data_IF_794585339843
#
_entry.id   IF_794585339843
#
_cell.length_a   1.000
_cell.length_b   1.000
_cell.length_c   1.000
_cell.angle_alpha   90.00
_cell.angle_beta   90.00
_cell.angle_gamma   90.00
#
_symmetry.space_group_name_H-M   'P 1'
#
loop_
_entity.id
_entity.type
_entity.pdbx_description
1 polymer ?
#
# COMPACT_ATOMS: atom_id res chain seq x y z
N UNK A 1 -1.38 1.16 -7.53
CA UNK A 1 -0.71 1.94 -8.23
C UNK A 1 -2.09 2.27 -9.31
N UNK A 2 -2.92 1.51 -10.00
CA UNK A 2 -4.00 2.29 -10.88
C UNK A 2 -4.72 3.30 -10.73
N UNK A 3 -4.70 3.34 -9.23
CA UNK A 3 -5.95 4.65 -8.79
C UNK A 3 -5.40 5.93 -9.15
N UNK A 4 -3.61 5.97 -9.07
CA UNK A 4 -3.19 7.06 -9.22
C UNK A 4 -3.01 7.48 -10.93
N UNK A 5 -2.78 6.31 -11.68
CA UNK A 5 -2.59 6.52 -13.15
C UNK A 5 -4.02 6.95 -13.41
N UNK A 6 -4.87 6.56 -13.14
CA UNK A 6 -6.18 6.31 -13.59
C UNK A 6 -7.44 8.08 -13.53
N UNK A 7 -6.37 8.63 -12.58
CA UNK A 7 -7.05 10.25 -12.78
C UNK A 7 -8.50 10.17 -11.82
N UNK A 8 -8.87 9.05 -11.62
CA UNK A 8 -10.64 8.86 -11.23
C UNK A 8 -10.62 8.70 -9.75
N UNK A 9 -11.28 9.10 -8.87
CA UNK A 9 -11.21 9.18 -7.44
C UNK A 9 -12.31 7.72 -7.01
N UNK A 10 -13.20 7.43 -8.15
CA UNK A 10 -13.36 5.79 -8.20
C UNK A 10 -12.97 5.11 -7.68
N UNK A 11 -11.48 4.63 -8.36
CA UNK A 11 -10.71 4.01 -8.82
C UNK A 11 -10.00 3.64 -7.25
N UNK A 12 -9.75 4.92 -7.01
CA UNK A 12 -8.64 4.93 -6.02
C UNK A 12 -9.70 3.76 -4.66
N UNK A 13 -11.16 4.35 -4.95
CA UNK A 13 -12.02 4.20 -3.58
C UNK A 13 -12.48 2.67 -4.08
N UNK A 14 -12.34 1.89 -4.97
CA UNK A 14 -12.30 0.48 -5.23
C UNK A 14 -10.81 -0.19 -4.85
N UNK A 15 -9.55 0.23 -4.95
CA UNK A 15 -8.74 -0.20 -4.68
C UNK A 15 -8.42 -0.49 -3.21
N UNK A 16 -8.68 0.19 -2.74
CA UNK A 16 -8.92 0.53 -1.15
C UNK A 16 -9.56 -0.53 -0.51
N UNK A 17 -11.02 -0.58 -1.07
CA UNK A 17 -11.90 -1.55 -0.53
C UNK A 17 -11.39 -3.18 -0.97
N UNK A 18 -10.98 -3.19 -2.02
CA UNK A 18 -9.93 -4.76 -2.99
C UNK A 18 -8.87 -4.69 -1.71
N UNK A 19 -8.48 -4.01 -1.62
CA UNK A 19 -6.83 -4.07 -0.49
C UNK A 19 -7.50 -4.60 1.05
N UNK A 20 -8.38 -4.05 1.31
CA UNK A 20 -9.13 -4.62 2.59
C UNK A 20 -9.69 -6.07 2.81
N UNK A 21 -10.69 -6.48 1.81
CA UNK A 21 -10.83 -7.58 1.63
C UNK A 21 -9.88 -8.85 1.10
N UNK A 22 -8.79 -8.24 0.74
CA UNK A 22 -7.70 -9.31 0.14
C UNK A 22 -6.98 -9.14 1.66
N UNK A 23 -6.55 -8.45 2.26
CA UNK A 23 -6.37 -8.23 3.38
C UNK A 23 -6.51 -9.20 4.61
N UNK A 24 -8.33 -9.17 4.60
CA UNK A 24 -8.85 -9.58 5.57
C UNK A 24 -8.78 -11.36 5.13
N UNK A 25 -8.80 -11.57 3.95
CA UNK A 25 -8.79 -12.89 3.39
C UNK A 25 -7.43 -13.78 3.40
N UNK A 26 -6.20 -12.69 3.29
CA UNK A 26 -5.12 -13.32 3.80
C UNK A 26 -4.74 -14.24 5.42
N UNK A 27 -5.13 -13.12 5.76
CA UNK A 27 -5.53 -13.14 7.54
C UNK A 27 -6.04 -14.59 7.94
N UNK A 28 -7.35 -15.26 7.20
CA UNK A 28 -7.86 -15.99 6.84
C UNK A 28 -6.83 -17.35 6.81
N UNK A 29 -6.00 -17.14 5.71
CA UNK A 29 -5.61 -18.15 4.64
C UNK A 29 -4.11 -18.06 5.52
N UNK A 30 -4.05 -17.70 5.82
CA UNK A 30 -2.39 -17.51 6.53
C UNK A 30 -2.76 -18.22 8.14
N UNK A 31 -3.70 -17.76 8.65
CA UNK A 31 -4.13 -18.46 10.05
C UNK A 31 -3.71 -19.83 9.77
N UNK A 32 -4.00 -20.65 8.89
CA UNK A 32 -3.87 -22.49 8.42
C UNK A 32 -2.22 -22.97 8.43
N UNK A 33 -1.59 -21.78 7.94
CA UNK A 33 -0.46 -22.10 7.48
C UNK A 33 0.68 -21.97 8.75
N UNK A 34 1.22 -23.64 9.26
CA UNK A 34 2.01 -23.91 10.25
C UNK A 34 3.13 -23.14 10.73
N UNK A 35 3.44 -22.60 9.24
CA UNK A 35 4.97 -21.51 9.19
C UNK A 35 4.74 -20.18 9.77
N UNK A 36 4.63 -19.79 10.87
CA UNK A 36 4.50 -18.69 11.42
C UNK A 36 5.64 -17.90 10.86
N UNK A 37 6.64 -18.15 10.45
CA UNK A 37 7.50 -17.19 10.29
C UNK A 37 7.41 -16.80 8.60
N UNK A 38 6.96 -17.21 8.22
CA UNK A 38 6.60 -16.86 6.23
C UNK A 38 5.17 -15.92 6.64
N UNK A 39 4.37 -16.57 7.33
CA UNK A 39 3.16 -15.58 7.54
C UNK A 39 3.75 -14.30 7.96
N UNK A 40 4.55 -14.35 9.21
CA UNK A 40 4.98 -12.81 9.52
C UNK A 40 6.20 -12.04 8.26
N UNK A 41 6.54 -12.65 7.10
CA UNK A 41 7.54 -12.22 6.06
C UNK A 41 6.31 -11.48 5.26
N UNK A 42 5.02 -12.30 4.81
CA UNK A 42 4.28 -11.51 4.06
C UNK A 42 3.49 -11.20 4.21
N UNK A 43 2.85 -10.56 5.37
CA UNK A 43 2.31 -9.61 6.28
C UNK A 43 2.74 -7.70 6.11
N UNK A 44 2.02 -7.00 4.85
CA UNK A 44 2.54 -6.08 4.58
C UNK A 44 2.35 -4.61 6.01
N UNK A 45 1.79 -5.05 6.50
CA UNK A 45 1.54 -3.97 7.78
C UNK A 45 2.42 -4.42 9.23
N UNK A 46 2.89 -5.71 9.53
CA UNK A 46 4.35 -6.46 9.85
C UNK A 46 3.14 -6.81 11.49
N UNK A 47 1.77 -6.56 11.43
CA UNK A 47 1.07 -7.47 13.19
C UNK A 47 1.34 -8.37 13.43
N UNK A 48 1.47 -9.39 12.39
CA UNK A 48 2.01 -11.11 12.70
C UNK A 48 3.36 -10.88 12.94
N UNK A 49 4.28 -9.99 12.15
CA UNK A 49 5.66 -10.24 13.01
C UNK A 49 5.91 -9.43 13.88
N UNK A 50 5.35 -8.65 14.66
CA UNK A 50 5.22 -8.17 15.84
C UNK A 50 4.95 -9.17 17.01
N UNK A 51 3.50 -9.74 16.63
CA UNK A 51 3.08 -10.84 17.31
C UNK A 51 3.82 -12.14 17.83
N UNK A 52 4.73 -12.16 16.57
CA UNK A 52 5.53 -13.40 17.08
C UNK A 52 6.53 -13.26 18.07
N UNK A 53 7.13 -11.85 17.44
CA UNK A 53 8.06 -11.08 18.73
C UNK A 53 7.65 -10.86 20.05
N UNK A 54 6.22 -10.72 20.45
CA UNK A 54 5.88 -10.51 21.69
C UNK A 54 5.00 -11.45 21.91
N UNK A 55 4.83 -13.20 21.44
CA UNK A 55 4.51 -14.28 21.78
C UNK A 55 4.22 -14.60 23.57
N UNK A 56 5.64 -14.73 23.65
CA UNK A 56 6.49 -15.13 25.01
C UNK A 56 6.61 -14.17 25.87
N UNK A 57 6.34 -12.71 25.69
CA UNK A 57 5.94 -11.40 26.85
C UNK A 57 5.50 -11.52 27.54
N UNK A 58 5.47 -11.31 28.54
CA UNK A 58 4.24 -10.61 29.84
C UNK A 58 3.77 -9.32 29.15
N UNK A 59 2.92 -9.26 30.26
CA UNK A 59 2.23 -7.93 29.89
C UNK A 59 3.16 -6.91 29.93
N UNK A 60 3.67 -7.04 31.39
CA UNK A 60 4.60 -5.95 32.26
C UNK A 60 5.40 -5.27 30.93
N UNK A 61 6.14 -6.54 30.26
CA UNK A 61 7.30 -6.90 29.28
C UNK A 61 7.00 -5.98 27.98
N UNK A 62 5.74 -6.35 27.69
CA UNK A 62 5.45 -5.33 26.37
C UNK A 62 4.96 -4.40 26.56
N UNK A 63 4.93 -3.35 28.02
CA UNK A 63 4.79 -2.19 28.16
C UNK A 63 5.60 -1.63 28.46
N UNK A 64 6.90 -2.31 28.94
CA UNK A 64 8.19 -1.89 29.40
C UNK A 64 9.22 -1.62 27.97
N UNK A 65 9.23 -2.99 27.27
CA UNK A 65 10.42 -3.35 26.46
C UNK A 65 9.86 -2.87 25.07
N UNK A 66 11.24 -1.81 24.37
CA UNK A 66 10.80 -1.25 22.96
C UNK A 66 10.77 -2.80 22.35
N UNK A 67 10.46 -2.72 21.38
CA UNK A 67 10.27 -3.68 19.99
C UNK A 67 11.48 -3.26 18.81
N UNK A 68 12.80 -4.42 19.26
CA UNK A 68 14.18 -4.20 18.36
C UNK A 68 13.73 -4.63 16.70
N UNK A 69 14.13 -3.74 16.08
CA UNK A 69 14.50 -3.66 14.76
C UNK A 69 14.92 -5.55 13.99
N UNK A 70 14.79 -6.16 14.71
CA UNK A 70 15.90 -7.44 14.53
C UNK A 70 14.63 -8.74 13.25
N UNK A 71 15.53 -9.56 12.92
CA UNK A 71 15.17 -11.08 12.79
C UNK A 71 13.95 -10.49 11.54
N UNK A 72 12.70 -11.22 12.00
CA UNK A 72 11.59 -11.04 10.84
C UNK A 72 10.80 -9.90 10.70
N UNK A 73 11.15 -9.18 12.04
CA UNK A 73 10.83 -7.81 12.04
C UNK A 73 11.85 -6.66 10.80
N UNK A 74 12.82 -7.08 11.17
CA UNK A 74 13.70 -6.18 10.07
C UNK A 74 13.48 -6.88 8.75
N UNK A 75 13.68 -8.25 8.07
CA UNK A 75 13.32 -8.59 6.95
C UNK A 75 11.59 -8.17 6.32
N UNK A 76 10.73 -8.55 7.36
CA UNK A 76 9.23 -7.84 6.61
C UNK A 76 9.37 -6.39 6.36
N UNK A 77 10.33 -5.49 6.89
CA UNK A 77 10.28 -3.81 6.96
C UNK A 77 10.95 -3.59 5.38
N UNK A 78 12.07 -4.76 5.43
CA UNK A 78 12.74 -4.35 3.83
C UNK A 78 12.38 -5.01 2.56
N UNK A 79 11.64 -5.71 3.07
CA UNK A 79 10.68 -6.77 1.69
C UNK A 79 9.59 -5.56 1.09
N UNK A 80 8.67 -5.16 2.45
CA UNK A 80 7.54 -4.17 1.75
C UNK A 80 8.16 -2.74 1.65
N UNK A 81 9.32 -2.42 2.15
CA UNK A 81 10.28 -1.19 1.12
C UNK A 81 10.56 -1.18 0.25
N UNK A 82 11.29 -2.47 -0.15
CA UNK A 82 11.50 -2.78 -1.65
C UNK A 82 10.07 -2.79 -2.36
N UNK A 83 9.28 -3.53 -2.18
CA UNK A 83 8.08 -3.41 -3.10
C UNK A 83 7.70 -2.11 -3.22
N UNK A 84 7.00 -1.32 -1.93
CA UNK A 84 7.05 0.28 -1.99
C UNK A 84 7.93 1.12 -2.88
N UNK A 85 9.30 0.62 -3.15
CA UNK A 85 9.76 1.72 -4.09
C UNK A 85 9.73 1.26 -4.95
N UNK A 86 9.31 -0.12 -5.59
CA UNK A 86 8.97 -0.44 -6.71
C UNK A 86 7.97 -0.05 -7.39
N UNK A 87 6.86 -0.19 -6.61
CA UNK A 87 5.67 0.46 -7.25
C UNK A 87 5.69 1.52 -7.45
N UNK A 88 6.16 2.41 -6.44
CA UNK A 88 6.71 4.35 -6.50
C UNK A 88 7.56 4.30 -8.18
N UNK A 89 8.49 3.68 -8.44
CA UNK A 89 9.44 3.80 -9.67
C UNK A 89 8.13 3.64 -10.81
N UNK A 90 7.53 2.35 -10.71
CA UNK A 90 6.61 2.48 -11.67
C UNK A 90 5.66 3.16 -11.83
N UNK A 91 5.14 3.83 -10.82
CA UNK A 91 4.25 4.80 -10.92
C UNK A 91 4.77 6.00 -11.54
N UNK A 92 6.04 6.72 -10.78
CA UNK A 92 6.78 7.93 -11.42
C UNK A 92 6.88 7.40 -13.12
N UNK A 93 7.23 6.62 -13.55
CA UNK A 93 7.69 6.64 -14.87
C UNK A 93 6.28 5.99 -15.73
N UNK A 94 5.34 5.72 -14.97
CA UNK A 94 4.24 5.10 -15.52
C UNK A 94 3.25 6.93 -15.80
N UNK A 95 3.39 7.89 -14.59
CA UNK A 95 2.58 8.89 -14.63
C UNK A 95 3.24 9.92 -15.53
N UNK A 96 2.07 10.20 -16.55
CA UNK A 96 2.47 11.46 -17.64
C UNK A 96 1.77 12.58 -16.98
N UNK A 97 2.43 13.76 -16.50
CA UNK A 97 2.17 15.14 -15.51
C UNK A 97 1.60 15.96 -17.54
N UNK A 98 0.87 14.98 -17.96
CA UNK A 98 -0.29 16.15 -18.63
C UNK A 98 -0.93 17.11 -18.57
N UNK A 99 -0.57 17.97 -17.39
CA UNK A 99 -1.34 18.78 -17.47
C UNK A 99 -2.15 19.52 -18.07
N UNK A 100 -3.25 19.11 -18.14
CA UNK A 100 -4.43 19.23 -19.10
C UNK A 100 -4.96 21.13 -19.26
N UNK A 101 -3.73 21.78 -19.65
CA UNK A 101 -4.40 23.57 -19.57
C UNK A 101 -5.33 23.44 -20.75
N UNK A 102 -6.23 22.98 -20.25
CA UNK A 102 -7.80 23.14 -20.87
C UNK A 102 -7.85 24.55 -21.11
N UNK A 103 -7.71 25.49 -21.68
CA UNK A 103 -7.44 26.55 -22.37
C UNK A 103 -9.10 27.20 -22.07
N UNK A 104 -9.92 27.68 -21.23
CA UNK A 104 -10.73 28.21 -20.90
C UNK A 104 -11.33 28.88 -21.58
N UNK A 105 -10.61 29.65 -22.62
CA UNK A 105 -11.14 30.66 -23.61
C UNK A 105 -10.70 29.72 -24.60
N UNK A 106 -12.38 29.51 -25.26
CA UNK A 106 -12.26 29.32 -27.11
C UNK A 106 -12.98 30.40 -27.08
N UNK A 107 -12.29 31.71 -27.74
CA UNK A 107 -13.04 32.80 -28.67
C UNK A 107 -14.10 32.00 -29.64
N UNK A 108 -15.27 32.41 -29.32
CA UNK A 108 -16.17 32.34 -30.72
C UNK A 108 -15.89 33.15 -31.81
N UNK A 109 -15.65 32.51 -33.07
CA UNK A 109 -15.22 32.91 -34.05
C UNK A 109 -16.84 33.49 -34.42
N UNK A 110 -17.30 34.94 -34.64
CA UNK A 110 -18.61 34.88 -34.78
C UNK A 110 -18.43 35.24 -36.38
N UNK A 111 -18.87 34.65 -36.90
CA UNK A 111 -18.90 34.29 -38.58
C UNK A 111 -19.77 35.64 -39.23
N UNK A 112 -19.03 36.57 -39.67
CA UNK A 112 -19.70 37.65 -40.74
C UNK A 112 -20.47 37.51 -41.70
N UNK A 113 -21.67 37.33 -41.72
CA UNK A 113 -22.54 36.78 -43.17
C UNK A 113 -22.67 38.20 -43.24
N UNK A 114 -21.74 38.60 -44.47
CA UNK A 114 -22.29 39.76 -45.41
C UNK A 114 -22.28 39.51 -46.88
#
# INVERSE_FOLDING_TARGET
ASGALSRKSIVIYTQGILLLVLYIGTQSLLRDIEQKEIAALLDPFGVRAFSFYTEYWTPGERNSLQIPFEGYILYNRLIWIGVGLVVLVITHFGFSFNVVRNSLFRPRTVKDDR
#
